data_IF_470279309935
#
_entry.id   IF_470279309935
#
_cell.length_a   1.000
_cell.length_b   1.000
_cell.length_c   1.000
_cell.angle_alpha   90.00
_cell.angle_beta   90.00
_cell.angle_gamma   90.00
#
_symmetry.space_group_name_H-M   'P 1'
#
loop_
_entity.id
_entity.type
_entity.pdbx_description
1 polymer ?
#
# COMPACT_ATOMS: atom_id res chain seq x y z
N UNK A 1 -5.22 3.75 16.30
CA UNK A 1 -5.63 4.21 14.81
C UNK A 1 -5.78 3.31 13.84
N UNK A 2 -6.42 3.41 13.14
CA UNK A 2 -6.68 2.42 11.66
C UNK A 2 -5.47 2.36 10.28
N UNK A 3 -5.19 1.31 10.39
CA UNK A 3 -3.75 1.88 8.90
C UNK A 3 -4.47 0.89 7.75
N UNK A 4 -4.07 1.25 6.83
CA UNK A 4 -4.67 0.14 5.59
C UNK A 4 -3.43 -0.45 4.91
N UNK A 5 -2.98 -1.93 4.33
CA UNK A 5 -2.15 -2.13 3.77
C UNK A 5 -2.40 -2.82 2.49
N UNK A 6 -1.69 -2.23 1.63
CA UNK A 6 -2.02 -2.76 0.22
C UNK A 6 -0.93 -2.91 -0.83
N UNK A 7 -1.24 -4.05 -1.39
CA UNK A 7 -0.23 -4.63 -2.66
C UNK A 7 -0.02 -4.02 -3.70
N UNK A 8 0.68 -3.60 -3.79
CA UNK A 8 1.56 -3.54 -5.91
C UNK A 8 1.79 -3.98 -6.56
N UNK A 9 0.70 -4.71 -7.45
CA UNK A 9 1.23 -5.76 -8.37
C UNK A 9 1.68 -5.26 -9.26
N UNK A 10 3.25 -6.11 -9.78
CA UNK A 10 3.73 -5.19 -11.32
C UNK A 10 3.44 -6.03 -12.28
N UNK A 11 3.45 -5.22 -13.52
CA UNK A 11 3.61 -6.25 -14.73
C UNK A 11 4.47 -7.50 -15.17
N UNK A 12 5.60 -6.98 -14.74
CA UNK A 12 7.06 -7.73 -14.66
C UNK A 12 6.66 -9.01 -13.69
N UNK A 13 7.79 -9.61 -13.95
CA UNK A 13 8.12 -10.97 -12.97
C UNK A 13 8.85 -11.01 -11.50
N UNK A 14 8.48 -10.01 -11.09
CA UNK A 14 8.81 -9.39 -10.26
C UNK A 14 8.00 -9.63 -8.64
N UNK A 15 8.86 -9.68 -7.35
CA UNK A 15 7.99 -9.34 -6.52
C UNK A 15 6.86 -8.61 -6.04
N UNK A 16 6.11 -8.29 -5.66
CA UNK A 16 4.75 -7.33 -5.13
C UNK A 16 5.30 -6.68 -4.38
N UNK A 17 5.03 -5.52 -4.06
CA UNK A 17 5.65 -4.27 -2.73
C UNK A 17 4.51 -4.11 -2.32
N UNK A 18 4.40 -3.58 -0.43
CA UNK A 18 3.53 -3.54 0.08
C UNK A 18 3.44 -2.21 0.69
N UNK A 19 2.32 -1.56 0.64
CA UNK A 19 2.30 -0.38 0.96
C UNK A 19 1.28 0.19 1.68
N UNK A 20 1.71 1.51 3.28
CA UNK A 20 0.48 1.52 4.50
C UNK A 20 0.14 2.71 3.88
N UNK A 21 -1.27 3.16 4.43
CA UNK A 21 -2.12 4.21 4.49
C UNK A 21 -2.84 4.32 5.09
N UNK A 22 -3.10 5.76 6.29
CA UNK A 22 -4.26 5.83 6.77
C UNK A 22 -5.96 6.04 6.41
N UNK A 23 -5.91 6.13 5.33
CA UNK A 23 -7.11 6.12 4.29
C UNK A 23 -7.28 4.53 3.67
N UNK A 24 -8.11 4.34 3.75
CA UNK A 24 -8.98 3.12 2.61
C UNK A 24 -9.18 3.48 1.31
N UNK A 25 -7.93 3.85 0.92
CA UNK A 25 -7.97 4.40 -0.55
C UNK A 25 -7.07 3.82 -1.64
N UNK A 26 -7.39 3.58 -2.60
CA UNK A 26 -6.29 2.84 -4.28
C UNK A 26 -5.49 3.78 -4.48
N UNK A 27 -6.18 5.20 -4.38
CA UNK A 27 -5.60 6.47 -4.56
C UNK A 27 -4.90 6.38 -3.85
N UNK A 28 -4.74 6.68 -2.37
CA UNK A 28 -3.40 7.44 -1.29
C UNK A 28 -2.71 5.79 -1.30
N UNK A 29 -2.92 4.81 -1.67
CA UNK A 29 -1.96 3.42 -2.18
C UNK A 29 -1.05 3.70 -3.40
N UNK A 30 -1.67 4.27 -4.06
CA UNK A 30 -1.02 4.58 -5.27
C UNK A 30 -0.08 5.62 -5.31
N UNK A 31 -0.53 6.89 -4.81
CA UNK A 31 0.34 7.80 -4.40
C UNK A 31 1.10 7.94 -3.34
N UNK A 32 1.47 7.17 -2.41
CA UNK A 32 2.33 6.67 -1.28
C UNK A 32 3.17 5.52 -1.77
N UNK A 33 2.83 5.11 -3.16
CA UNK A 33 4.04 3.78 -3.91
C UNK A 33 4.88 4.98 -4.53
N UNK A 34 4.11 5.87 -5.24
CA UNK A 34 4.82 6.68 -6.76
C UNK A 34 5.92 7.76 -5.44
N UNK A 35 5.48 8.09 -4.65
CA UNK A 35 6.51 9.06 -3.38
C UNK A 35 7.44 8.45 -3.47
N UNK A 36 7.19 7.11 -3.08
CA UNK A 36 8.21 6.42 -1.97
C UNK A 36 9.11 5.73 -3.12
N UNK A 37 8.82 5.28 -4.46
CA UNK A 37 9.39 4.13 -5.06
C UNK A 37 9.65 5.17 -6.75
N UNK A 38 8.30 6.15 -7.31
CA UNK A 38 8.47 6.80 -8.37
C UNK A 38 8.04 6.25 -9.60
N UNK A 39 7.75 6.43 -10.61
CA UNK A 39 7.08 5.77 -12.08
C UNK A 39 7.60 4.73 -12.87
N UNK A 40 8.69 4.31 -12.64
CA UNK A 40 9.51 3.60 -13.50
C UNK A 40 9.08 2.09 -13.59
N UNK A 41 8.45 1.60 -12.65
CA UNK A 41 7.82 -0.06 -12.86
C UNK A 41 6.44 0.48 -12.87
N UNK A 42 5.78 -0.93 -14.10
CA UNK A 42 4.43 -0.79 -14.65
C UNK A 42 3.89 -1.47 -13.45
N UNK A 43 2.33 -0.86 -12.78
CA UNK A 43 1.83 -1.49 -11.81
C UNK A 43 0.90 -2.27 -12.59
N UNK A 44 1.09 -3.58 -12.91
CA UNK A 44 -0.78 -4.21 -13.43
C UNK A 44 -1.87 -4.41 -12.26
N UNK A 45 -1.83 -4.03 -10.86
CA UNK A 45 -3.31 -4.37 -10.17
C UNK A 45 -1.93 -3.76 -8.52
N UNK A 46 -3.20 -3.06 -8.01
CA UNK A 46 -3.30 -2.24 -6.38
C UNK A 46 -4.15 -3.15 -6.14
N UNK A 47 -4.23 -4.20 -4.43
CA UNK A 47 -4.94 -4.42 -4.19
C UNK A 47 -4.94 -4.37 -2.44
N UNK A 48 -6.13 -4.34 -1.80
CA UNK A 48 -6.80 -4.57 -0.48
C UNK A 48 -5.80 -5.57 0.29
N UNK A 49 -4.98 -5.43 0.85
CA UNK A 49 -4.38 -6.68 1.75
C UNK A 49 -4.93 -6.66 3.19
N UNK A 50 -4.77 -6.31 3.94
CA UNK A 50 -5.38 -5.81 5.39
C UNK A 50 -5.48 -4.80 5.68
N UNK A 51 -6.54 -4.79 6.51
CA UNK A 51 -6.52 -3.24 7.55
C UNK A 51 -5.97 -3.89 9.27
N UNK A 52 -4.97 -3.26 9.26
CA UNK A 52 -4.32 -3.00 10.57
C UNK A 52 -4.72 -2.23 11.72
N UNK A 53 -5.46 -2.57 12.29
CA UNK A 53 -5.49 -1.74 14.15
C UNK A 53 -4.71 -2.07 14.75
N UNK A 54 -4.45 -1.06 15.12
CA UNK A 54 -2.84 -0.63 16.10
C UNK A 54 -4.10 -0.03 17.29
N UNK A 55 -3.90 -1.19 18.47
CA UNK A 55 -4.39 -0.84 19.84
C UNK A 55 -3.12 0.41 20.43
N UNK A 56 -3.46 1.78 21.19
CA UNK A 56 -2.66 2.09 21.91
C UNK A 56 -2.50 1.62 23.22
N UNK A 57 -1.71 1.24 23.31
CA UNK A 57 -1.51 0.32 24.57
C UNK A 57 -1.78 1.56 26.06
N UNK A 58 -2.55 1.06 26.31
CA UNK A 58 -3.24 1.98 27.84
C UNK A 58 -2.00 2.54 28.80
N UNK A 59 -1.44 3.39 28.90
CA UNK A 59 0.04 4.02 29.74
C UNK A 59 -0.74 4.01 31.00
#
# INVERSE_FOLDING_TARGET
MTTYQWEIVFMQEIDSVYVMTFEDSVLAAAQTYYDNYGDHMKVYAIRKDAEIIRFEEAI
#
